data_IF_276740395807
#
_entry.id   IF_276740395807
#
_cell.length_a   1.000
_cell.length_b   1.000
_cell.length_c   1.000
_cell.angle_alpha   90.00
_cell.angle_beta   90.00
_cell.angle_gamma   90.00
#
_symmetry.space_group_name_H-M   'P 1'
#
loop_
_entity.id
_entity.type
_entity.pdbx_description
1 polymer ?
#
# COMPACT_ATOMS: atom_id res chain seq x y z
N UNK A 1 19.49 17.51 7.25
CA UNK A 1 18.49 16.03 7.26
C UNK A 1 19.06 15.50 9.04
N UNK A 2 19.60 14.54 9.57
CA UNK A 2 19.68 14.32 10.97
C UNK A 2 18.99 15.35 12.15
N UNK A 3 19.51 16.28 12.07
CA UNK A 3 19.43 17.34 13.01
C UNK A 3 17.18 18.09 13.01
N UNK A 4 16.79 17.83 11.99
CA UNK A 4 15.85 18.42 11.70
C UNK A 4 14.86 16.63 12.30
N UNK A 5 14.96 15.40 12.33
CA UNK A 5 14.20 13.82 12.15
C UNK A 5 14.64 13.55 13.94
N UNK A 6 15.88 14.42 14.75
CA UNK A 6 15.94 14.23 16.42
C UNK A 6 14.79 15.76 16.72
N UNK A 7 14.55 16.53 16.07
CA UNK A 7 13.47 17.55 16.44
C UNK A 7 12.21 17.09 16.29
N UNK A 8 11.64 16.75 14.96
CA UNK A 8 10.23 15.36 15.00
C UNK A 8 10.30 14.44 15.65
N UNK A 9 11.02 13.29 15.95
CA UNK A 9 11.00 12.66 17.08
C UNK A 9 11.19 13.24 18.95
N UNK A 10 11.27 14.60 19.20
CA UNK A 10 11.32 15.10 20.32
C UNK A 10 9.96 15.59 20.14
N UNK A 11 9.06 15.90 19.41
CA UNK A 11 8.31 16.81 19.04
C UNK A 11 6.70 15.54 19.50
N UNK A 12 7.25 14.59 18.64
CA UNK A 12 6.23 13.66 18.97
C UNK A 12 6.20 12.51 20.32
N UNK A 13 7.21 12.75 21.09
CA UNK A 13 7.53 12.49 22.56
C UNK A 13 6.89 12.89 23.40
N UNK A 14 6.73 14.41 23.15
CA UNK A 14 6.02 15.39 24.44
C UNK A 14 5.13 15.78 23.82
N UNK A 15 4.53 15.19 22.29
CA UNK A 15 2.66 15.16 22.53
C UNK A 15 2.25 13.42 23.09
N UNK A 16 2.41 13.04 22.42
CA UNK A 16 2.52 11.25 23.27
C UNK A 16 2.33 11.11 24.55
N UNK A 17 3.22 11.82 25.49
CA UNK A 17 3.56 12.19 26.73
C UNK A 17 2.53 13.24 27.10
N UNK A 18 1.99 13.68 26.51
CA UNK A 18 0.47 15.26 27.21
C UNK A 18 -0.72 14.67 27.09
N UNK A 19 -0.69 13.59 26.18
CA UNK A 19 -2.35 13.54 25.81
C UNK A 19 -2.29 12.40 25.23
N UNK A 20 -3.39 11.25 25.91
CA UNK A 20 -3.59 9.70 25.70
C UNK A 20 -4.07 9.31 24.38
N UNK A 21 -4.76 10.84 23.90
CA UNK A 21 -5.32 10.45 22.68
C UNK A 21 -4.62 10.49 21.08
N UNK A 22 -3.55 10.86 21.78
CA UNK A 22 -1.97 11.12 20.81
C UNK A 22 -1.01 9.82 20.44
N UNK A 23 -1.37 8.97 19.20
CA UNK A 23 -0.40 7.67 19.32
C UNK A 23 0.68 7.84 17.75
N UNK A 24 2.06 7.69 17.99
CA UNK A 24 3.13 8.07 16.88
C UNK A 24 3.27 6.60 17.27
N UNK A 25 4.35 6.15 15.72
CA UNK A 25 4.91 5.37 15.38
C UNK A 25 6.05 6.16 14.51
N UNK A 26 6.70 5.77 14.34
CA UNK A 26 8.10 5.56 13.26
C UNK A 26 9.10 4.19 12.81
N UNK A 27 9.00 3.88 11.93
CA UNK A 27 9.48 2.26 11.64
C UNK A 27 11.19 3.16 10.53
N UNK A 28 11.93 2.37 10.90
CA UNK A 28 13.54 2.49 10.05
C UNK A 28 13.71 0.84 9.58
N UNK A 29 13.59 0.82 8.41
CA UNK A 29 13.76 -0.29 7.79
C UNK A 29 13.96 -0.24 6.52
N UNK A 30 14.41 -1.44 5.86
CA UNK A 30 14.94 -1.63 4.46
C UNK A 30 13.92 -2.79 3.89
N UNK A 31 13.64 -2.28 2.58
CA UNK A 31 12.29 -3.32 2.05
C UNK A 31 12.62 -3.10 0.12
N UNK A 32 12.40 -3.87 -0.25
CA UNK A 32 12.46 -4.15 -1.73
C UNK A 32 11.24 -4.48 -2.40
N UNK A 33 10.57 -3.18 -3.66
CA UNK A 33 9.43 -3.60 -4.13
C UNK A 33 10.00 -3.92 -5.71
N UNK A 34 9.10 -5.12 -5.97
CA UNK A 34 8.97 -5.51 -8.15
C UNK A 34 8.52 -4.48 -8.41
N UNK A 35 9.14 -4.20 -9.81
CA UNK A 35 8.44 -3.19 -10.74
C UNK A 35 7.51 -4.26 -11.22
N UNK A 36 5.97 -3.29 -11.35
CA UNK A 36 4.96 -4.26 -11.93
C UNK A 36 5.82 -4.45 -14.05
N UNK A 37 6.31 -2.78 -14.25
CA UNK A 37 6.31 -2.44 -15.45
C UNK A 37 8.37 -2.97 -15.65
N UNK A 38 7.86 -3.23 -17.09
CA UNK A 38 9.96 -3.75 -17.84
C UNK A 38 10.80 -2.69 -17.08
N UNK A 39 11.28 -2.99 -16.51
CA UNK A 39 12.37 -1.92 -15.83
C UNK A 39 12.97 -1.95 -14.14
N UNK A 40 14.12 -1.45 -13.97
CA UNK A 40 14.63 -1.70 -12.84
C UNK A 40 13.91 -2.14 -11.53
N UNK A 41 14.15 -2.64 -10.20
CA UNK A 41 13.73 -2.95 -9.69
C UNK A 41 13.24 -2.15 -8.44
N UNK A 42 12.67 -1.16 -7.61
CA UNK A 42 12.69 0.21 -6.77
C UNK A 42 13.01 -0.65 -5.57
N UNK A 43 14.64 -0.24 -5.25
CA UNK A 43 14.83 -0.45 -3.74
C UNK A 43 14.42 1.17 -3.08
N UNK A 44 13.44 0.86 -1.92
CA UNK A 44 13.33 1.56 -0.92
C UNK A 44 13.96 1.30 0.45
N UNK A 45 14.36 2.29 1.11
CA UNK A 45 13.89 2.30 2.67
C UNK A 45 12.64 2.59 3.05
N UNK A 46 11.44 1.94 3.21
CA UNK A 46 10.37 2.19 3.60
C UNK A 46 10.52 2.80 5.62
N UNK A 47 10.33 3.83 5.56
CA UNK A 47 10.16 4.54 6.63
C UNK A 47 8.59 5.01 6.89
N UNK A 48 8.00 4.12 7.57
CA UNK A 48 6.63 4.02 8.02
C UNK A 48 6.70 5.10 9.02
N UNK A 49 5.74 6.53 8.96
CA UNK A 49 4.96 7.08 9.76
C UNK A 49 3.69 7.06 10.04
N UNK A 50 3.13 6.61 11.36
CA UNK A 50 2.01 5.97 11.79
C UNK A 50 1.88 7.18 12.70
N UNK A 51 0.71 8.84 12.49
CA UNK A 51 0.18 9.72 13.54
C UNK A 51 -0.88 8.99 13.60
N UNK A 52 -2.07 9.51 15.15
CA UNK A 52 -3.23 9.21 14.88
C UNK A 52 -3.44 10.29 16.14
N UNK A 53 -4.29 10.93 16.10
CA UNK A 53 -5.11 12.05 16.75
C UNK A 53 -6.48 12.03 17.12
N UNK A 54 -7.19 10.76 18.37
CA UNK A 54 -8.32 10.44 18.40
C UNK A 54 -8.91 10.03 16.54
N UNK A 55 -10.16 9.95 16.19
CA UNK A 55 -10.51 9.62 14.99
C UNK A 55 -10.00 9.65 13.41
N UNK A 56 -8.55 10.51 13.62
CA UNK A 56 -7.52 11.01 12.07
C UNK A 56 -6.55 10.75 12.23
N UNK A 57 -6.10 9.99 11.34
CA UNK A 57 -4.61 9.19 11.41
C UNK A 57 -4.01 10.09 9.89
N UNK A 58 -2.75 9.48 9.85
CA UNK A 58 -1.83 9.57 8.77
C UNK A 58 -1.19 8.66 8.98
N UNK A 59 -1.27 7.89 7.71
CA UNK A 59 0.03 6.27 7.81
C UNK A 59 0.10 6.28 6.24
N UNK A 60 1.76 6.48 6.55
CA UNK A 60 2.70 7.16 5.20
C UNK A 60 2.25 7.70 4.14
N UNK A 61 1.41 7.53 2.79
CA UNK A 61 1.12 8.00 2.15
C UNK A 61 -0.41 8.57 2.30
N UNK A 62 -1.36 8.07 3.26
CA UNK A 62 -2.85 7.86 3.38
C UNK A 62 -3.08 8.61 4.40
N UNK A 63 -4.13 9.90 4.32
CA UNK A 63 -4.81 10.31 5.80
C UNK A 63 -6.24 10.18 5.97
N UNK A 64 -7.06 9.81 6.65
CA UNK A 64 -8.18 8.99 6.94
C UNK A 64 -9.09 9.79 8.46
N UNK A 65 -9.88 9.43 8.34
CA UNK A 65 -10.58 9.18 10.07
C UNK A 65 -11.89 8.61 9.73
N UNK A 66 -11.62 7.75 10.95
CA UNK A 66 -12.75 6.96 11.49
C UNK A 66 -13.79 7.42 11.65
N UNK A 67 -14.76 7.04 11.16
CA UNK A 67 -16.39 8.37 11.77
C UNK A 67 -17.39 6.47 12.52
N UNK A 68 -17.00 5.56 12.10
CA UNK A 68 -17.81 4.93 13.15
C UNK A 68 -16.74 4.11 13.35
N UNK A 69 -16.43 3.32 14.81
CA UNK A 69 -15.58 2.95 15.88
C UNK A 69 -16.07 2.10 16.60
N UNK A 70 -16.32 0.83 16.39
CA UNK A 70 -16.63 -0.29 17.35
C UNK A 70 -15.74 -1.92 17.78
N UNK A 71 -16.15 -2.31 18.53
CA UNK A 71 -14.85 -3.33 18.62
C UNK A 71 -15.30 -4.15 17.22
N UNK A 72 -16.31 -4.31 16.77
CA UNK A 72 -16.80 -5.04 15.55
C UNK A 72 -16.75 -4.60 14.12
N UNK A 73 -17.15 -3.48 14.13
CA UNK A 73 -17.33 -2.81 12.72
C UNK A 73 -16.57 -0.83 13.02
N UNK A 74 -15.34 -0.96 11.99
CA UNK A 74 -15.01 0.65 11.92
C UNK A 74 -15.24 0.78 10.36
N UNK A 75 -15.60 2.31 10.33
CA UNK A 75 -15.35 2.87 9.22
C UNK A 75 -14.68 3.99 8.77
N UNK A 76 -14.16 4.01 7.44
CA UNK A 76 -13.27 5.20 7.18
C UNK A 76 -13.22 5.85 6.31
N UNK A 77 -13.47 7.25 6.19
CA UNK A 77 -13.34 8.28 5.24
C UNK A 77 -11.34 8.31 4.77
N UNK A 78 -10.74 8.05 3.85
CA UNK A 78 -9.62 8.49 3.62
C UNK A 78 -8.94 9.05 2.15
N UNK A 79 -8.27 9.62 1.74
CA UNK A 79 -7.20 10.67 1.14
C UNK A 79 -5.77 9.62 1.07
N UNK A 80 -5.66 9.32 -0.17
CA UNK A 80 -4.59 8.62 -0.73
C UNK A 80 -3.94 9.53 -1.63
N UNK A 81 -2.88 9.79 -1.06
CA UNK A 81 -2.00 10.96 -2.01
C UNK A 81 -0.89 10.32 -3.34
N UNK A 82 -0.56 9.20 -2.82
CA UNK A 82 0.38 8.25 -3.99
C UNK A 82 0.00 6.91 -4.36
N UNK A 83 -1.50 7.39 -4.71
CA UNK A 83 -2.49 6.24 -5.62
C UNK A 83 -1.68 6.03 -6.84
N UNK A 84 -1.47 4.23 -7.41
CA UNK A 84 -1.13 4.32 -8.34
C UNK A 84 -0.13 3.81 -9.18
N UNK A 85 0.62 3.64 -10.38
CA UNK A 85 1.90 3.26 -10.54
C UNK A 85 2.43 4.28 -11.45
N UNK A 86 3.69 4.97 -10.70
CA UNK A 86 4.68 5.74 -11.22
C UNK A 86 5.24 5.21 -11.88
N UNK A 87 5.80 5.29 -13.53
CA UNK A 87 7.08 5.46 -13.92
C UNK A 87 7.48 6.42 -15.04
N UNK A 88 8.43 6.36 -15.81
CA UNK A 88 9.33 7.31 -16.36
C UNK A 88 9.66 6.89 -17.52
N UNK A 89 9.78 6.78 -18.77
CA UNK A 89 10.07 6.16 -19.74
C UNK A 89 11.40 5.81 -19.85
N UNK A 90 12.43 7.33 -18.96
CA UNK A 90 13.73 6.95 -18.76
C UNK A 90 14.36 5.68 -17.59
N UNK A 91 13.32 5.16 -16.95
CA UNK A 91 13.77 3.92 -15.91
C UNK A 91 13.44 2.75 -16.64
N UNK A 92 12.46 2.51 -17.92
CA UNK A 92 12.07 1.10 -18.48
C UNK A 92 13.30 0.21 -19.31
N UNK A 93 13.09 -0.59 -19.07
CA UNK A 93 13.94 -1.01 -20.52
C UNK A 93 14.37 -0.94 -21.40
N UNK A 94 15.82 -1.34 -22.21
CA UNK A 94 16.32 -0.22 -23.52
C UNK A 94 15.25 -1.07 -24.17
N UNK A 95 14.35 -0.13 -25.03
CA UNK A 95 13.41 -1.13 -26.32
C UNK A 95 11.59 -0.06 -25.81
N UNK A 96 11.33 -0.01 -24.92
CA UNK A 96 10.26 0.06 -23.51
C UNK A 96 10.21 1.90 -23.18
N UNK A 97 11.52 2.73 -23.57
CA UNK A 97 11.63 3.80 -22.83
C UNK A 97 10.50 5.15 -23.99
N UNK A 98 9.69 4.39 -24.78
CA UNK A 98 9.01 5.62 -25.75
C UNK A 98 7.99 6.00 -24.81
N UNK A 99 7.35 5.23 -23.88
CA UNK A 99 6.19 5.43 -22.94
C UNK A 99 6.25 6.70 -22.63
N UNK A 100 5.08 7.51 -21.86
CA UNK A 100 4.68 8.61 -21.60
C UNK A 100 4.75 8.73 -20.21
N UNK A 101 5.13 9.56 -19.55
CA UNK A 101 5.12 9.53 -17.89
C UNK A 101 3.99 9.30 -16.83
N UNK A 102 4.03 8.18 -16.49
CA UNK A 102 2.83 7.59 -15.34
C UNK A 102 3.06 8.66 -13.90
N UNK A 103 2.02 8.96 -13.49
CA UNK A 103 2.30 9.95 -12.24
C UNK A 103 1.25 9.14 -11.70
N UNK A 104 1.68 9.34 -10.16
CA UNK A 104 0.80 9.23 -9.14
C UNK A 104 -0.76 10.18 -9.17
N UNK A 105 -2.05 9.40 -8.79
CA UNK A 105 -2.75 10.38 -8.81
C UNK A 105 -2.89 10.25 -6.87
N UNK A 106 -4.15 11.73 -6.67
CA UNK A 106 -4.87 11.64 -5.05
C UNK A 106 -6.47 10.62 -5.71
N UNK A 107 -6.44 9.85 -4.36
CA UNK A 107 -7.75 9.71 -4.67
C UNK A 107 -8.60 9.67 -3.10
N UNK A 108 -9.70 9.70 -3.29
CA UNK A 108 -10.53 9.86 -1.84
C UNK A 108 -11.59 8.32 -2.07
N UNK A 109 -11.58 7.76 -0.77
CA UNK A 109 -12.47 6.39 -0.67
C UNK A 109 -12.53 6.18 0.43
N UNK A 110 -13.40 5.37 0.49
CA UNK A 110 -13.84 4.84 2.07
C UNK A 110 -13.66 3.44 1.95
N UNK A 111 -13.44 3.03 3.59
CA UNK A 111 -13.14 1.41 3.63
C UNK A 111 -13.53 1.21 4.97
N UNK A 112 -14.01 -0.03 5.29
CA UNK A 112 -14.53 -0.76 6.20
C UNK A 112 -13.80 -2.14 6.51
N UNK A 113 -13.30 -2.33 7.94
CA UNK A 113 -13.40 -3.24 8.65
C UNK A 113 -13.80 -3.59 9.67
N UNK A 114 -14.91 -5.32 9.34
CA UNK A 114 -15.57 -5.83 9.55
C UNK A 114 -14.96 -7.20 10.74
N UNK A 115 -15.35 -7.34 12.12
CA UNK A 115 -14.88 -8.33 12.28
C UNK A 115 -15.85 -9.75 12.10
N UNK A 116 -15.71 -11.19 11.71
CA UNK A 116 -16.04 -11.83 11.16
C UNK A 116 -16.37 -13.20 12.46
N UNK A 117 -16.89 -12.47 13.48
CA UNK A 117 -16.96 -13.13 14.82
C UNK A 117 -17.10 -14.75 14.73
N UNK A 118 -18.27 -14.94 14.09
CA UNK A 118 -19.01 -16.00 13.53
C UNK A 118 -17.84 -17.16 13.09
N UNK A 119 -16.75 -17.05 12.29
CA UNK A 119 -15.94 -17.53 12.39
C UNK A 119 -14.95 -17.73 13.42
N UNK A 120 -14.24 -16.38 13.65
CA UNK A 120 -13.06 -16.57 14.73
C UNK A 120 -13.42 -14.45 15.03
N UNK A 121 -13.40 -14.33 16.32
CA UNK A 121 -12.59 -13.04 16.90
C UNK A 121 -11.20 -12.40 15.85
N UNK A 122 -10.55 -13.37 15.82
CA UNK A 122 -9.35 -12.28 14.95
C UNK A 122 -9.13 -12.60 13.50
N UNK A 123 -10.76 -12.80 13.04
CA UNK A 123 -10.43 -12.73 11.18
C UNK A 123 -11.41 -11.05 11.11
N UNK A 124 -10.45 -10.67 10.10
CA UNK A 124 -11.52 -8.93 9.57
C UNK A 124 -11.26 -8.90 8.12
N UNK A 125 -12.64 -8.80 7.31
CA UNK A 125 -12.76 -8.67 6.42
C UNK A 125 -13.17 -6.80 5.83
N UNK A 126 -12.41 -6.69 5.44
CA UNK A 126 -12.11 -5.25 4.79
C UNK A 126 -12.03 -4.66 3.18
N UNK A 127 -13.70 -4.40 3.07
CA UNK A 127 -13.80 -3.78 1.69
C UNK A 127 -13.67 -2.40 1.65
N UNK A 128 -12.91 -1.86 0.40
CA UNK A 128 -12.66 -0.43 0.33
C UNK A 128 -13.18 -0.18 -1.31
N UNK A 129 -13.58 0.96 -1.76
CA UNK A 129 -13.59 1.88 -2.84
C UNK A 129 -12.87 3.39 -2.76
N UNK A 130 -12.38 3.53 -3.43
CA UNK A 130 -11.50 4.97 -4.17
C UNK A 130 -11.77 5.33 -5.30
N UNK A 131 -11.72 6.85 -5.44
CA UNK A 131 -11.88 7.28 -6.98
C UNK A 131 -11.01 8.39 -6.98
N UNK A 132 -10.25 8.94 -8.10
CA UNK A 132 -9.42 9.30 -8.27
C UNK A 132 -9.37 10.08 -9.94
N UNK A 133 -8.55 11.10 -10.33
CA UNK A 133 -9.16 11.60 -11.15
C UNK A 133 -8.63 10.37 -12.77
N UNK A 134 -7.86 9.70 -12.68
CA UNK A 134 -7.30 8.93 -13.43
C UNK A 134 -7.95 7.03 -13.35
N UNK A 135 -8.85 7.10 -12.60
CA UNK A 135 -10.14 6.12 -12.38
C UNK A 135 -10.49 5.59 -11.34
N UNK A 136 -11.20 4.42 -10.76
CA UNK A 136 -11.29 3.97 -9.68
C UNK A 136 -10.90 2.57 -9.11
N UNK A 137 -10.75 1.95 -7.85
CA UNK A 137 -10.66 0.79 -7.09
C UNK A 137 -11.49 0.46 -6.30
N UNK A 138 -11.93 -0.65 -6.35
CA UNK A 138 -12.44 -1.41 -5.50
C UNK A 138 -12.25 -2.82 -5.07
N UNK A 139 -11.61 -3.32 -3.91
CA UNK A 139 -11.32 -3.88 -3.22
C UNK A 139 -11.54 -4.86 -1.98
N UNK A 140 -11.44 -5.84 -1.69
CA UNK A 140 -11.71 -6.27 -0.04
C UNK A 140 -10.25 -7.33 0.22
N UNK A 141 -10.10 -7.40 1.31
CA UNK A 141 -8.81 -8.17 1.88
C UNK A 141 -9.81 -9.02 2.85
N UNK A 142 -9.22 -9.80 3.30
CA UNK A 142 -9.60 -11.15 4.56
C UNK A 142 -8.17 -10.85 5.23
N UNK A 143 -8.09 -10.59 6.44
CA UNK A 143 -6.94 -10.88 7.04
C UNK A 143 -6.98 -11.95 8.41
N UNK A 144 -6.37 -12.21 8.93
CA UNK A 144 -6.35 -13.29 10.42
C UNK A 144 -5.30 -12.54 11.41
N UNK A 145 -5.67 -12.67 12.25
CA UNK A 145 -4.95 -12.07 13.74
C UNK A 145 -4.46 -12.81 14.67
N UNK A 146 -3.42 -13.66 14.64
CA UNK A 146 -2.44 -14.46 14.85
C UNK A 146 -1.61 -14.16 16.59
N UNK A 147 -1.56 -14.19 17.27
CA UNK A 147 -0.77 -14.16 18.55
C UNK A 147 -0.35 -15.21 19.17
N UNK A 148 0.26 -15.86 18.84
CA UNK A 148 1.13 -17.35 19.64
C UNK A 148 1.44 -17.09 21.17
N UNK A 149 2.25 -15.89 21.73
CA UNK A 149 2.37 -15.21 22.73
C UNK A 149 2.14 -13.41 22.57
N UNK A 150 2.27 -13.14 23.77
CA UNK A 150 1.71 -11.59 24.31
C UNK A 150 2.64 -10.70 23.33
N UNK A 151 3.69 -11.05 23.04
CA UNK A 151 4.80 -9.89 22.44
C UNK A 151 5.11 -10.63 20.56
N UNK A 152 4.68 -10.88 20.36
CA UNK A 152 4.35 -11.65 19.02
C UNK A 152 3.08 -11.78 18.21
N UNK A 153 2.93 -10.79 17.04
CA UNK A 153 1.78 -10.66 16.20
C UNK A 153 2.23 -11.29 14.81
N UNK A 154 1.21 -12.41 14.30
CA UNK A 154 1.26 -12.90 13.26
C UNK A 154 0.09 -12.50 12.21
N UNK A 155 -0.01 -12.00 10.78
CA UNK A 155 -1.27 -11.70 10.44
C UNK A 155 -0.64 -11.98 8.65
N UNK A 156 -1.71 -13.02 8.24
CA UNK A 156 -1.76 -13.50 7.00
C UNK A 156 -2.99 -12.80 6.29
N UNK A 157 -3.04 -12.90 5.43
CA UNK A 157 -4.05 -11.61 4.20
C UNK A 157 -3.98 -12.43 2.87
N UNK A 158 -5.18 -12.46 2.87
CA UNK A 158 -5.57 -12.31 0.89
C UNK A 158 -6.42 -11.31 0.43
N UNK A 159 -6.13 -10.81 -0.44
CA UNK A 159 -7.04 -10.09 -0.96
C UNK A 159 -7.63 -9.71 -2.65
N UNK A 160 -8.32 -9.55 -3.07
CA UNK A 160 -8.55 -8.80 -4.36
C UNK A 160 -8.64 -7.71 -4.52
N UNK A 161 -8.77 -6.68 -5.45
CA UNK A 161 -8.53 -5.24 -6.25
C UNK A 161 -9.59 -5.35 -7.26
N UNK A 162 -9.95 -4.57 -8.25
CA UNK A 162 -10.83 -4.27 -9.60
C UNK A 162 -9.63 -2.37 -9.44
N UNK A 163 -9.68 -2.55 -10.39
CA UNK A 163 -9.11 -1.05 -11.17
C UNK A 163 -10.27 -1.27 -12.21
N UNK A 164 -10.52 0.26 -12.58
CA UNK A 164 -11.56 0.01 -13.38
C UNK A 164 -10.73 0.68 -14.98
N UNK A 165 -11.71 0.68 -16.42
CA UNK A 165 -10.67 0.48 -17.09
C UNK A 165 -10.41 2.30 -17.21
N UNK A 166 -11.12 3.19 -17.03
CA UNK A 166 -9.76 4.32 -16.88
C UNK A 166 -8.44 4.67 -16.27
N UNK A 167 -8.99 3.61 -15.25
CA UNK A 167 -7.31 3.44 -14.29
C UNK A 167 -6.27 2.67 -14.88
N UNK A 168 -7.08 1.60 -15.68
CA UNK A 168 -6.27 0.08 -16.06
C UNK A 168 -5.63 0.78 -17.30
N UNK A 169 -6.41 1.97 -18.62
CA UNK A 169 -5.58 2.18 -19.26
C UNK A 169 -4.76 3.38 -18.91
N UNK A 170 -4.80 4.42 -18.56
CA UNK A 170 -3.63 5.54 -18.13
C UNK A 170 -2.42 4.64 -17.57
N UNK A 171 -2.41 3.63 -16.26
CA UNK A 171 -1.39 3.52 -16.61
C UNK A 171 -0.95 1.54 -16.90
N UNK A 172 -1.07 1.18 -17.99
CA UNK A 172 -0.54 0.03 -18.55
C UNK A 172 -1.38 0.25 -20.34
N UNK A 173 -1.95 0.90 -20.24
CA UNK A 173 -2.19 1.37 -21.69
C UNK A 173 -1.20 1.82 -22.43
N UNK A 174 -1.03 1.31 -23.71
CA UNK A 174 -0.60 2.36 -24.98
C UNK A 174 -0.87 3.41 -25.66
N UNK A 175 -1.03 4.48 -26.26
CA UNK A 175 -0.99 5.40 -27.31
C UNK A 175 -0.32 5.32 -28.21
N UNK A 176 -0.85 5.56 -29.17
CA UNK A 176 -0.48 5.99 -30.39
C UNK A 176 1.11 6.62 -30.80
N UNK A 177 1.28 7.76 -30.11
CA UNK A 177 2.77 8.55 -29.57
C UNK A 177 3.81 7.76 -28.83
N UNK A 178 3.02 6.72 -27.77
CA UNK A 178 4.08 6.28 -27.49
C UNK A 178 4.79 4.70 -28.28
N UNK A 179 4.44 4.61 -29.18
CA UNK A 179 4.92 3.76 -30.50
C UNK A 179 6.52 3.49 -30.40
N UNK A 180 7.28 2.51 -30.64
CA UNK A 180 8.35 2.48 -30.74
C UNK A 180 9.31 1.82 -30.19
N UNK A 181 10.61 1.24 -30.66
CA UNK A 181 11.70 0.20 -30.28
C UNK A 181 10.95 -0.96 -30.09
N UNK A 182 10.11 -1.94 -28.95
CA UNK A 182 9.96 -3.22 -28.74
C UNK A 182 8.14 -2.75 -28.49
N UNK A 183 7.73 -1.73 -28.48
CA UNK A 183 6.39 -1.61 -28.53
C UNK A 183 5.66 -1.40 -30.35
N UNK A 184 5.30 -1.99 -30.19
CA UNK A 184 4.95 -1.78 -31.99
C UNK A 184 3.39 -1.66 -31.97
N UNK A 185 2.81 -2.47 -31.49
CA UNK A 185 0.61 -1.87 -31.42
C UNK A 185 0.79 -1.19 -30.13
N UNK A 186 -0.68 -0.27 -30.39
CA UNK A 186 -1.87 0.59 -28.97
C UNK A 186 -1.96 -0.66 -28.61
N UNK A 187 -2.19 -0.44 -27.33
CA UNK A 187 -2.86 -1.34 -26.25
C UNK A 187 -3.29 -1.05 -25.31
N UNK A 188 -5.18 -0.87 -25.46
CA UNK A 188 -6.49 -0.30 -24.01
C UNK A 188 -7.08 -1.36 -23.64
N UNK A 189 -6.51 -1.10 -22.69
CA UNK A 189 -6.86 -2.57 -21.92
C UNK A 189 -8.13 -2.25 -21.28
N UNK A 190 -9.11 -3.51 -20.78
CA UNK A 190 -10.08 -2.85 -19.89
C UNK A 190 -10.02 -3.18 -18.51
N UNK A 191 -11.03 -3.17 -17.90
CA UNK A 191 -11.04 -3.29 -16.17
C UNK A 191 -9.96 -4.34 -15.57
N UNK A 192 -9.38 -4.40 -14.95
CA UNK A 192 -8.40 -5.55 -14.44
C UNK A 192 -8.66 -5.67 -13.23
N UNK A 193 -8.11 -7.11 -12.45
CA UNK A 193 -8.30 -7.58 -11.25
C UNK A 193 -6.34 -7.63 -10.46
N UNK A 194 -6.53 -7.24 -9.45
CA UNK A 194 -5.08 -7.41 -8.59
C UNK A 194 -5.55 -8.56 -7.57
N UNK A 195 -4.63 -9.98 -7.83
CA UNK A 195 -4.86 -10.54 -6.24
C UNK A 195 -3.91 -10.89 -5.74
N UNK A 196 -3.89 -10.64 -4.34
CA UNK A 196 -2.76 -10.46 -3.59
C UNK A 196 -2.63 -11.60 -2.00
N UNK A 197 -1.35 -11.96 -1.76
CA UNK A 197 -1.75 -12.41 -0.62
C UNK A 197 -0.85 -11.78 0.47
N UNK A 198 -0.56 -11.84 1.71
CA UNK A 198 0.78 -10.91 2.45
C UNK A 198 1.00 -11.94 3.80
N UNK A 199 1.84 -11.59 4.63
CA UNK A 199 2.40 -12.47 5.25
C UNK A 199 3.07 -10.50 6.53
N UNK A 200 2.30 -10.73 7.69
CA UNK A 200 2.89 -9.44 8.44
C UNK A 200 3.37 -10.44 10.00
N UNK A 201 4.86 -9.77 10.15
CA UNK A 201 4.96 -10.34 11.88
C UNK A 201 5.58 -9.22 12.07
N UNK A 202 5.33 -9.10 13.53
CA UNK A 202 6.02 -8.04 14.49
C UNK A 202 6.38 -8.98 16.04
N UNK A 203 8.16 -8.18 16.77
CA UNK A 203 7.59 -9.10 17.79
C UNK A 203 8.06 -7.50 18.34
N UNK A 204 7.78 -7.65 19.73
CA UNK A 204 7.42 -6.46 20.89
C UNK A 204 9.11 -6.75 21.85
N UNK A 205 9.87 -6.58 21.82
CA UNK A 205 11.35 -6.02 22.63
C UNK A 205 10.62 -5.32 24.03
N UNK A 206 9.74 -4.33 23.66
CA UNK A 206 9.00 -3.84 24.86
C UNK A 206 7.96 -2.78 24.76
N UNK A 207 7.13 -2.33 24.84
CA UNK A 207 6.01 -1.57 24.85
C UNK A 207 6.16 -0.38 24.11
N UNK A 208 7.46 0.05 23.32
CA UNK A 208 7.80 0.89 22.83
C UNK A 208 8.68 0.59 21.85
N UNK A 209 9.54 -0.93 21.61
CA UNK A 209 10.05 -1.03 20.49
C UNK A 209 9.84 -2.66 20.25
N UNK A 210 9.54 -2.28 18.99
CA UNK A 210 9.20 -3.81 17.89
C UNK A 210 9.93 -3.77 16.74
N UNK A 211 10.52 -5.49 16.97
CA UNK A 211 10.98 -5.18 14.88
C UNK A 211 9.66 -5.91 14.44
N UNK A 212 9.65 -5.86 12.98
CA UNK A 212 8.59 -6.21 12.02
C UNK A 212 9.33 -6.79 10.75
N UNK A 213 8.30 -7.38 9.94
CA UNK A 213 8.93 -7.79 9.08
C UNK A 213 7.63 -8.52 8.11
N UNK A 214 7.53 -8.05 6.44
CA UNK A 214 6.80 -8.23 6.08
C UNK A 214 6.86 -9.03 4.19
N UNK A 215 6.19 -9.96 3.94
CA UNK A 215 6.27 -10.38 2.59
C UNK A 215 4.55 -10.31 1.37
N UNK A 216 4.70 -9.23 0.69
CA UNK A 216 3.36 -9.50 -0.36
C UNK A 216 3.75 -9.97 -1.07
N UNK A 217 2.65 -10.39 -1.72
CA UNK A 217 2.46 -11.17 -3.88
C UNK A 217 1.47 -10.64 -4.00
N UNK A 218 1.55 -10.45 -5.20
CA UNK A 218 0.41 -9.75 -6.01
C UNK A 218 0.54 -10.80 -7.19
N UNK A 219 -1.03 -11.05 -8.16
CA UNK A 219 -0.57 -11.16 -9.15
C UNK A 219 -1.80 -10.27 -10.37
N UNK A 220 -1.55 -9.86 -11.45
CA UNK A 220 -2.78 -9.28 -11.75
C UNK A 220 -2.88 -10.04 -13.13
N UNK A 221 -4.87 -9.60 -13.04
CA UNK A 221 -5.64 -10.42 -14.83
C UNK A 221 -4.49 -10.08 -15.56
N UNK A 222 -5.19 -10.73 -16.78
CA UNK A 222 -4.37 -10.64 -17.82
C UNK A 222 -4.24 -9.58 -18.83
N UNK A 223 -5.36 -8.31 -18.54
CA UNK A 223 -5.67 -6.73 -18.67
C UNK A 223 -4.34 -6.41 -18.56
N UNK A 224 -3.41 -6.64 -17.62
CA UNK A 224 -2.19 -6.04 -17.09
C UNK A 224 -1.23 -6.52 -17.75
N UNK A 225 -1.28 -7.64 -17.57
CA UNK A 225 0.50 -9.01 -18.08
C UNK A 225 0.25 -9.24 -19.57
N UNK A 226 -0.86 -8.89 -20.24
CA UNK A 226 -0.79 -8.39 -21.80
C UNK A 226 0.13 -6.89 -22.21
N UNK A 227 -0.18 -6.17 -21.72
CA UNK A 227 0.75 -4.61 -21.73
C UNK A 227 2.11 -4.87 -22.43
N UNK A 228 2.30 -4.91 -23.55
CA UNK A 228 3.76 -4.52 -23.61
C UNK A 228 4.74 -3.74 -22.75
N UNK A 229 3.95 -2.93 -21.95
CA UNK A 229 5.38 -2.49 -20.67
C UNK A 229 5.31 -2.97 -19.41
N UNK A 230 4.85 -4.25 -19.38
CA UNK A 230 4.34 -4.90 -17.66
C UNK A 230 5.02 -6.05 -18.10
N UNK A 231 5.54 -7.01 -16.80
CA UNK A 231 5.71 -8.06 -16.94
C UNK A 231 4.97 -9.16 -16.13
N UNK A 232 4.61 -10.15 -17.13
CA UNK A 232 3.92 -11.22 -16.93
C UNK A 232 5.00 -12.34 -15.58
N UNK A 233 4.16 -11.74 -14.65
CA UNK A 233 5.24 -11.98 -13.16
C UNK A 233 4.12 -11.80 -12.06
N UNK A 234 4.44 -12.67 -10.87
CA UNK A 234 4.35 -12.51 -9.52
C UNK A 234 5.14 -10.90 -8.94
N UNK A 235 4.26 -9.99 -8.53
CA UNK A 235 5.29 -8.59 -8.12
C UNK A 235 5.29 -9.08 -6.51
N UNK A 236 6.43 -9.27 -5.82
CA UNK A 236 6.71 -9.16 -4.50
C UNK A 236 7.35 -7.94 -3.61
N UNK A 237 6.61 -7.78 -3.04
CA UNK A 237 6.89 -6.86 -1.75
C UNK A 237 7.69 -7.84 -0.26
N UNK A 238 8.85 -7.14 -0.33
CA UNK A 238 9.33 -7.83 1.19
C UNK A 238 10.20 -6.74 1.87
N UNK A 239 9.46 -6.55 3.56
CA UNK A 239 10.54 -5.23 3.96
C UNK A 239 10.78 -6.22 5.61
N UNK A 240 11.84 -5.53 5.96
CA UNK A 240 12.14 -5.47 7.63
C UNK A 240 12.61 -4.40 8.05
N UNK A 241 12.11 -4.09 9.31
CA UNK A 241 12.30 -2.59 10.13
C UNK A 241 12.22 -2.96 11.58
N UNK A 242 12.72 -2.26 12.34
CA UNK A 242 12.71 -1.58 13.66
C UNK A 242 11.62 -0.66 14.02
N UNK A 243 10.16 -0.53 14.45
CA UNK A 243 9.65 0.17 14.94
C UNK A 243 9.55 0.61 16.39
N UNK A 244 9.72 2.27 16.63
CA UNK A 244 9.28 2.94 18.11
C UNK A 244 7.72 3.54 17.77
N UNK A 245 7.25 2.97 18.89
CA UNK A 245 5.81 3.79 19.33
C UNK A 245 5.86 4.11 20.87
N UNK A 246 5.64 5.61 20.46
CA UNK A 246 5.87 6.48 21.57
C UNK A 246 4.42 6.48 22.77
#
# INVERSE_FOLDING_TARGET
MKKYLLTVLALFSVLATANDDFKASVTLGYGTNDSIYRGKENKSIPIFESISYKNVYLKGTEIGTKFIDTDRFDTTLFIEFLDGYSIKGSKMDVGYRTINKRKYQQAIGLKADIGIDEISKNLTFSPYFSVGHRGTQAGASLSYLYMPAENIIISPSIGTKYLSKKYTDYYFGIDRDELGGNITNEYNPDGAFEFGAGLYGEYYFTKHISALAYVNMSRYSSEVRKSPITEDRIITNVGAGLKYTF
#
